data_IF_939404173775
#
_entry.id   IF_939404173775
#
_cell.length_a   1.000
_cell.length_b   1.000
_cell.length_c   1.000
_cell.angle_alpha   90.00
_cell.angle_beta   90.00
_cell.angle_gamma   90.00
#
_symmetry.space_group_name_H-M   'P 1'
#
loop_
_entity.id
_entity.type
_entity.pdbx_description
1 polymer ?
#
# COMPACT_ATOMS: atom_id res chain seq x y z
N UNK A 1 9.72 49.87 14.74
CA UNK A 1 9.50 49.42 15.72
C UNK A 1 7.93 50.21 16.20
N UNK A 2 6.76 48.94 16.39
CA UNK A 2 5.87 49.53 16.73
C UNK A 2 5.75 48.80 17.92
N UNK A 3 5.24 49.14 18.93
CA UNK A 3 5.34 48.77 20.56
C UNK A 3 3.60 48.69 20.31
N UNK A 4 2.98 47.32 20.22
CA UNK A 4 1.75 46.74 20.87
C UNK A 4 1.73 46.40 22.34
N UNK A 5 0.73 46.76 23.08
CA UNK A 5 0.26 46.87 24.46
C UNK A 5 0.26 45.31 24.81
N UNK A 6 1.17 44.92 25.63
CA UNK A 6 1.07 43.32 26.01
C UNK A 6 -0.53 42.64 26.38
N UNK A 7 -0.78 43.72 26.92
CA UNK A 7 -3.12 42.70 27.01
C UNK A 7 -3.39 42.25 25.78
N UNK A 8 -2.96 43.16 24.36
CA UNK A 8 -3.40 43.01 22.81
C UNK A 8 -2.51 41.59 22.70
N UNK A 9 -1.41 41.29 22.82
CA UNK A 9 -0.29 40.12 22.47
C UNK A 9 -1.09 39.04 23.13
N UNK A 10 -1.64 39.16 24.42
CA UNK A 10 -2.24 37.59 25.35
C UNK A 10 -3.82 37.59 24.88
N UNK A 11 -4.34 38.70 24.36
CA UNK A 11 -5.48 38.49 23.59
C UNK A 11 -5.71 37.92 22.37
N UNK A 12 -4.79 37.56 21.43
CA UNK A 12 -4.42 37.23 20.20
C UNK A 12 -4.02 35.85 20.55
N UNK A 13 -2.97 35.51 20.98
CA UNK A 13 -2.36 34.38 21.62
C UNK A 13 -2.92 33.24 21.68
N UNK A 14 -4.35 33.47 22.96
CA UNK A 14 -5.36 32.23 23.47
C UNK A 14 -6.53 32.59 23.02
N UNK A 15 -7.06 32.31 21.44
CA UNK A 15 -8.44 32.53 20.95
C UNK A 15 -9.08 31.14 21.94
N UNK A 16 -10.15 31.74 22.40
CA UNK A 16 -11.88 31.11 22.62
C UNK A 16 -12.06 30.98 24.20
N UNK A 17 -12.41 31.84 24.96
CA UNK A 17 -13.00 31.91 26.01
C UNK A 17 -14.27 32.03 25.89
N UNK A 18 -14.90 30.40 26.77
CA UNK A 18 -16.49 29.96 26.57
C UNK A 18 -16.94 30.49 28.09
N UNK A 19 -18.06 31.45 28.21
CA UNK A 19 -18.50 31.83 29.63
C UNK A 19 -19.08 30.77 30.48
N UNK A 20 -18.92 30.61 31.43
CA UNK A 20 -19.65 29.66 32.16
C UNK A 20 -21.34 30.02 32.30
N UNK A 21 -22.15 29.58 32.69
CA UNK A 21 -23.54 30.29 33.13
C UNK A 21 -23.13 31.55 34.32
N UNK A 22 -22.02 31.57 35.05
CA UNK A 22 -22.24 32.49 35.97
C UNK A 22 -21.23 33.82 35.32
N UNK A 23 -20.81 33.25 34.34
CA UNK A 23 -19.92 34.64 33.65
C UNK A 23 -18.52 34.63 33.63
N UNK A 24 -17.73 33.71 34.47
CA UNK A 24 -16.81 32.87 34.83
C UNK A 24 -15.85 32.60 33.69
N UNK A 25 -14.65 33.46 33.54
CA UNK A 25 -13.98 33.03 32.36
C UNK A 25 -13.18 31.05 32.01
N UNK A 26 -14.08 30.47 31.60
CA UNK A 26 -13.61 29.40 31.19
C UNK A 26 -12.12 29.60 30.39
N UNK A 27 -11.00 28.83 30.84
CA UNK A 27 -9.91 28.61 29.57
C UNK A 27 -10.40 27.25 29.15
N UNK A 28 -10.96 27.02 27.78
CA UNK A 28 -11.18 26.25 27.17
C UNK A 28 -9.46 25.02 26.74
N UNK A 29 -9.11 26.11 26.28
CA UNK A 29 -7.82 25.48 25.46
C UNK A 29 -6.39 26.09 25.65
N UNK A 30 -5.49 25.82 26.08
CA UNK A 30 -4.20 26.50 25.97
C UNK A 30 -3.51 25.59 24.64
N UNK A 31 -3.12 26.24 24.01
CA UNK A 31 -2.14 25.55 22.77
C UNK A 31 -0.62 26.62 22.75
N UNK A 32 0.43 25.58 23.36
CA UNK A 32 1.58 25.81 23.22
C UNK A 32 2.67 25.02 22.03
N UNK A 33 3.17 25.88 21.39
CA UNK A 33 4.09 25.93 20.51
C UNK A 33 5.52 25.71 20.99
N UNK A 34 6.29 24.44 20.43
CA UNK A 34 7.71 24.52 20.85
C UNK A 34 8.28 24.96 19.20
N UNK A 35 9.42 25.67 19.86
CA UNK A 35 10.71 25.75 18.21
C UNK A 35 10.84 24.41 18.10
N UNK A 36 11.55 23.83 19.09
CA UNK A 36 11.89 22.59 19.33
C UNK A 36 11.29 21.00 19.04
N UNK A 37 10.61 20.53 17.79
CA UNK A 37 10.27 19.19 18.48
C UNK A 37 10.90 18.64 19.11
N UNK A 38 11.89 18.04 19.15
CA UNK A 38 12.76 16.76 20.42
C UNK A 38 12.01 17.09 21.44
N UNK A 39 11.76 18.30 21.98
CA UNK A 39 11.42 18.60 23.51
C UNK A 39 10.72 18.28 23.84
N UNK A 40 9.26 18.54 22.51
CA UNK A 40 8.14 18.27 23.02
C UNK A 40 7.06 17.25 23.66
N UNK A 41 7.94 16.04 23.79
CA UNK A 41 7.68 14.98 24.77
C UNK A 41 7.55 15.50 25.84
N UNK A 42 9.55 15.66 26.34
CA UNK A 42 10.06 16.04 27.68
C UNK A 42 9.12 17.72 28.55
N UNK A 43 8.74 18.30 27.53
CA UNK A 43 8.31 19.24 28.05
C UNK A 43 6.46 18.88 28.34
N UNK A 44 6.02 18.32 27.32
CA UNK A 44 4.89 17.90 27.32
C UNK A 44 4.38 16.78 29.16
N UNK A 45 5.43 16.54 29.34
CA UNK A 45 5.83 15.13 30.70
C UNK A 45 5.66 16.59 31.93
N UNK A 46 6.64 17.64 31.36
CA UNK A 46 6.85 18.48 32.92
C UNK A 46 5.64 19.47 33.05
N UNK A 47 4.71 19.79 31.96
CA UNK A 47 3.24 20.45 31.37
C UNK A 47 2.51 19.05 32.73
N UNK A 48 2.45 17.66 32.64
CA UNK A 48 1.55 16.85 33.14
C UNK A 48 2.15 16.80 34.67
N UNK A 49 3.25 16.91 34.81
CA UNK A 49 3.68 16.83 36.67
C UNK A 49 3.26 18.11 36.90
N UNK A 50 3.44 19.22 36.13
CA UNK A 50 2.90 20.28 36.78
C UNK A 50 1.59 20.27 37.08
N UNK A 51 0.76 20.56 36.27
CA UNK A 51 -1.10 20.46 36.42
C UNK A 51 -0.94 19.69 37.18
N UNK A 52 -0.44 18.00 37.46
CA UNK A 52 -0.97 17.57 38.47
C UNK A 52 -0.92 17.69 39.52
N UNK A 53 0.45 18.65 40.15
CA UNK A 53 0.91 18.81 41.47
C UNK A 53 0.18 20.18 41.90
N UNK A 54 -0.34 21.30 40.92
CA UNK A 54 -1.40 22.10 41.08
C UNK A 54 -2.46 21.96 41.56
N UNK A 55 -3.04 21.28 40.21
CA UNK A 55 -5.08 20.81 40.30
C UNK A 55 -5.27 19.67 41.11
N UNK A 56 -5.52 19.40 42.36
CA UNK A 56 -6.24 18.46 43.13
C UNK A 56 -7.53 17.65 42.14
N UNK A 57 -7.86 18.33 41.28
CA UNK A 57 -8.77 17.29 40.33
C UNK A 57 -8.57 17.36 38.87
N UNK A 58 -8.51 15.68 38.49
CA UNK A 58 -8.29 15.91 36.90
C UNK A 58 -9.11 16.66 35.78
N UNK A 59 -9.24 17.57 36.05
CA UNK A 59 -9.95 18.47 35.05
C UNK A 59 -9.41 19.05 33.58
N UNK A 60 -7.96 18.46 33.50
CA UNK A 60 -7.04 18.87 32.86
C UNK A 60 -6.86 17.73 31.45
N UNK A 61 -6.45 18.12 30.12
CA UNK A 61 -6.16 16.77 29.13
C UNK A 61 -5.41 17.80 28.80
N UNK A 62 -4.09 17.13 28.67
CA UNK A 62 -2.66 17.44 27.49
C UNK A 62 -2.54 16.54 26.51
N UNK A 63 -3.57 16.89 25.59
CA UNK A 63 -3.42 16.10 23.98
C UNK A 63 -2.01 16.83 23.41
N UNK A 64 -0.91 16.01 23.29
CA UNK A 64 0.19 16.06 22.66
C UNK A 64 0.13 15.59 20.97
N UNK A 65 -0.12 16.42 19.80
CA UNK A 65 -0.46 15.86 18.75
C UNK A 65 0.67 14.95 18.25
N UNK A 66 2.01 14.94 18.37
CA UNK A 66 2.85 14.21 18.22
C UNK A 66 2.75 12.39 18.59
N UNK A 67 2.13 12.58 19.76
CA UNK A 67 1.85 10.73 20.26
C UNK A 67 0.56 10.72 19.46
N UNK A 68 -0.45 11.13 18.82
CA UNK A 68 -1.25 10.81 17.87
C UNK A 68 -0.71 10.06 16.43
N UNK A 69 0.03 10.93 16.01
CA UNK A 69 0.99 10.80 14.81
C UNK A 69 1.83 9.94 14.65
N UNK A 70 2.30 9.19 15.66
CA UNK A 70 3.52 8.31 15.83
C UNK A 70 2.56 7.01 15.76
N UNK A 71 1.21 6.83 16.67
CA UNK A 71 0.34 5.57 16.90
C UNK A 71 -0.34 5.80 15.45
N UNK A 72 -0.56 6.28 15.11
CA UNK A 72 -1.20 6.60 13.43
C UNK A 72 0.18 6.11 12.60
N UNK A 73 1.38 6.84 12.62
CA UNK A 73 2.40 5.52 11.65
C UNK A 73 2.75 4.48 12.03
N UNK A 74 2.31 4.02 13.18
CA UNK A 74 2.51 2.57 13.59
C UNK A 74 1.39 1.78 13.11
N UNK A 75 0.17 2.39 13.42
CA UNK A 75 -0.60 1.49 12.46
C UNK A 75 -0.61 1.34 11.16
N UNK A 76 0.09 2.41 10.45
CA UNK A 76 -0.18 2.37 8.90
C UNK A 76 1.08 1.56 8.98
N UNK A 77 2.20 1.65 9.43
CA UNK A 77 3.30 0.35 9.10
C UNK A 77 2.87 -1.12 9.21
N UNK A 78 1.91 -1.21 10.37
CA UNK A 78 1.71 -2.40 10.71
C UNK A 78 0.75 -2.83 9.48
N UNK A 79 -0.53 -2.16 8.84
CA UNK A 79 -1.33 -2.23 7.65
C UNK A 79 -0.43 -2.38 6.37
N UNK A 80 0.14 -1.42 6.54
CA UNK A 80 1.14 -1.84 5.08
C UNK A 80 1.84 -3.12 5.15
N UNK A 81 2.38 -3.99 6.38
CA UNK A 81 3.22 -5.52 6.52
C UNK A 81 2.06 -6.54 6.05
N UNK A 82 0.97 -6.36 6.65
CA UNK A 82 -0.37 -6.98 6.59
C UNK A 82 -0.64 -6.93 4.57
N UNK A 83 -1.01 -6.21 4.50
CA UNK A 83 -1.11 -5.87 2.61
C UNK A 83 -0.03 -6.59 1.78
N UNK A 84 1.32 -6.09 2.62
CA UNK A 84 2.57 -6.89 1.63
C UNK A 84 2.33 -8.59 1.98
N UNK A 85 2.28 -9.27 2.92
CA UNK A 85 2.05 -10.45 2.86
C UNK A 85 0.93 -11.05 2.20
N UNK A 86 -0.10 -10.24 2.10
CA UNK A 86 -1.32 -10.75 1.29
C UNK A 86 -1.16 -10.51 -0.23
N UNK A 87 -0.24 -9.64 -0.53
CA UNK A 87 0.40 -9.55 -2.31
C UNK A 87 1.14 -10.48 -2.17
N UNK A 88 2.62 -10.62 -1.11
CA UNK A 88 3.26 -12.19 -1.34
C UNK A 88 2.29 -13.40 -1.69
N UNK A 89 1.43 -13.84 -0.92
CA UNK A 89 0.48 -14.77 -1.17
C UNK A 89 0.11 -14.64 -2.43
N UNK A 90 -0.36 -13.87 -2.34
CA UNK A 90 -1.81 -13.92 -3.76
C UNK A 90 -0.56 -13.66 -5.47
N UNK A 91 1.00 -13.49 -4.88
CA UNK A 91 1.81 -13.43 -5.89
C UNK A 91 2.58 -15.42 -6.03
N UNK A 92 2.65 -15.46 -4.71
CA UNK A 92 3.12 -17.02 -4.72
C UNK A 92 1.87 -18.52 -5.51
N UNK A 93 0.42 -18.00 -5.55
CA UNK A 93 -0.75 -18.16 -5.51
C UNK A 93 -0.36 -18.36 -7.16
N UNK A 94 0.10 -16.84 -7.79
CA UNK A 94 -0.73 -16.64 -9.30
C UNK A 94 0.97 -17.34 -9.95
N UNK A 95 2.10 -17.65 -9.53
CA UNK A 95 3.19 -18.03 -9.86
C UNK A 95 3.07 -19.40 -10.18
N UNK A 96 2.34 -20.45 -8.98
CA UNK A 96 2.02 -21.82 -9.05
C UNK A 96 0.91 -21.90 -10.24
N UNK A 97 -0.04 -20.66 -10.11
CA UNK A 97 -1.25 -20.73 -11.59
C UNK A 97 0.05 -20.89 -13.05
N UNK A 98 0.97 -19.99 -13.04
CA UNK A 98 1.42 -19.58 -14.20
C UNK A 98 2.48 -21.09 -14.24
N UNK A 99 2.93 -21.35 -13.43
CA UNK A 99 4.14 -22.89 -13.77
C UNK A 99 3.01 -23.84 -14.08
N UNK A 100 1.87 -24.20 -13.29
CA UNK A 100 1.15 -25.22 -14.33
C UNK A 100 0.55 -25.21 -15.67
N UNK A 101 0.37 -23.67 -15.85
CA UNK A 101 0.15 -23.61 -17.51
C UNK A 101 0.96 -23.88 -18.48
N UNK A 102 2.43 -23.49 -18.51
CA UNK A 102 3.82 -23.68 -18.49
C UNK A 102 4.16 -25.48 -18.49
N UNK A 103 3.42 -26.04 -17.22
CA UNK A 103 3.99 -27.76 -17.38
C UNK A 103 3.03 -28.16 -18.60
N UNK A 104 1.50 -27.67 -18.90
CA UNK A 104 0.35 -27.94 -19.45
C UNK A 104 0.99 -27.82 -20.82
N UNK A 105 1.36 -26.70 -21.15
CA UNK A 105 1.98 -26.30 -22.70
C UNK A 105 2.95 -26.94 -23.33
N UNK A 106 4.07 -27.45 -22.04
CA UNK A 106 5.39 -28.22 -22.26
C UNK A 106 4.86 -29.58 -22.79
N UNK A 107 4.01 -30.40 -21.52
CA UNK A 107 3.30 -31.27 -22.35
C UNK A 107 2.06 -31.70 -23.74
N UNK A 108 1.77 -30.54 -23.99
CA UNK A 108 0.77 -30.59 -25.25
C UNK A 108 2.21 -30.79 -26.33
N UNK A 109 3.00 -29.68 -26.63
CA UNK A 109 4.40 -28.78 -27.52
C UNK A 109 5.63 -29.78 -27.80
N UNK A 110 5.48 -31.31 -26.41
CA UNK A 110 6.14 -32.14 -26.56
C UNK A 110 7.03 -32.67 -27.78
N UNK A 111 6.11 -32.35 -29.06
CA UNK A 111 6.44 -32.98 -30.30
C UNK A 111 7.32 -32.42 -30.73
N UNK A 112 7.20 -31.49 -30.45
CA UNK A 112 7.63 -30.35 -31.59
C UNK A 112 9.35 -29.62 -30.79
N UNK A 113 9.03 -29.67 -29.49
CA UNK A 113 10.49 -29.92 -28.84
C UNK A 113 11.08 -31.04 -29.16
N UNK A 114 10.85 -32.20 -29.29
CA UNK A 114 11.39 -33.35 -29.48
C UNK A 114 12.07 -33.13 -31.03
N UNK A 115 11.44 -33.07 -31.86
CA UNK A 115 11.69 -32.46 -33.36
C UNK A 115 13.29 -31.30 -33.34
N UNK A 116 13.06 -30.35 -32.77
CA UNK A 116 14.00 -29.39 -32.19
C UNK A 116 15.18 -29.85 -31.97
N UNK A 117 15.20 -30.52 -30.83
CA UNK A 117 16.32 -31.45 -30.39
C UNK A 117 17.03 -32.29 -31.13
N UNK A 118 16.23 -33.04 -31.85
CA UNK A 118 17.14 -34.15 -32.96
C UNK A 118 17.88 -33.51 -33.90
N UNK A 119 17.40 -31.90 -34.58
CA UNK A 119 17.80 -31.53 -35.19
C UNK A 119 19.11 -30.09 -34.38
N UNK A 120 19.51 -30.76 -32.95
CA UNK A 120 20.69 -29.74 -32.69
C UNK A 120 20.25 -28.54 -32.38
N UNK A 121 19.35 -28.42 -31.53
CA UNK A 121 18.81 -27.36 -30.59
C UNK A 121 19.26 -27.96 -29.37
N UNK A 122 20.08 -26.92 -28.78
CA UNK A 122 20.53 -26.90 -27.17
C UNK A 122 19.35 -27.10 -26.68
N UNK A 123 20.07 -27.28 -25.42
CA UNK A 123 18.71 -27.53 -24.35
C UNK A 123 19.32 -26.06 -23.68
N UNK A 124 19.70 -25.44 -23.61
CA UNK A 124 19.65 -23.62 -23.58
C UNK A 124 18.54 -22.75 -24.30
N UNK A 125 18.59 -23.72 -25.59
CA UNK A 125 17.49 -22.67 -26.56
C UNK A 125 16.52 -22.67 -26.01
N UNK A 126 15.76 -24.03 -26.04
CA UNK A 126 14.76 -24.48 -25.32
C UNK A 126 14.23 -23.74 -24.14
N UNK A 127 15.07 -24.13 -23.62
CA UNK A 127 15.06 -22.90 -21.93
C UNK A 127 14.50 -21.09 -22.00
N UNK A 128 15.43 -20.95 -23.07
CA UNK A 128 15.58 -19.26 -23.23
C UNK A 128 13.86 -19.39 -23.79
N UNK A 129 14.02 -19.96 -24.66
CA UNK A 129 11.82 -19.99 -25.33
C UNK A 129 11.36 -19.90 -24.78
N UNK A 130 11.10 -20.95 -23.75
CA UNK A 130 10.22 -20.99 -22.85
C UNK A 130 10.23 -19.89 -21.13
N UNK A 131 11.37 -19.47 -21.42
CA UNK A 131 11.46 -18.26 -20.20
C UNK A 131 11.05 -16.94 -21.06
N UNK A 132 11.69 -16.78 -22.03
CA UNK A 132 10.74 -15.66 -22.87
C UNK A 132 9.29 -15.60 -22.83
N UNK A 133 8.79 -17.07 -23.41
CA UNK A 133 7.38 -16.75 -23.01
C UNK A 133 6.69 -16.66 -22.23
N UNK A 134 6.96 -17.12 -21.18
CA UNK A 134 6.78 -16.94 -19.30
C UNK A 134 6.95 -15.01 -18.90
N UNK A 135 8.03 -15.13 -19.62
CA UNK A 135 8.27 -13.67 -18.86
C UNK A 135 7.50 -12.44 -20.40
N UNK A 136 6.95 -12.85 -21.64
CA UNK A 136 6.02 -12.36 -22.06
C UNK A 136 4.69 -11.96 -21.47
N UNK A 137 4.13 -13.41 -21.09
CA UNK A 137 2.87 -13.20 -20.42
C UNK A 137 2.75 -13.03 -19.30
N UNK A 138 4.02 -12.92 -18.46
CA UNK A 138 3.98 -11.87 -17.02
C UNK A 138 4.08 -10.70 -17.22
N UNK A 139 4.52 -9.96 -17.97
CA UNK A 139 5.09 -8.58 -18.59
C UNK A 139 3.86 -7.84 -19.06
N UNK A 140 3.07 -8.76 -19.93
CA UNK A 140 1.73 -8.69 -20.46
C UNK A 140 0.70 -8.58 -19.07
N UNK A 141 0.83 -9.50 -18.23
CA UNK A 141 -0.34 -9.54 -16.92
C UNK A 141 0.35 -8.29 -16.31
N UNK A 142 1.19 -8.07 -15.87
CA UNK A 142 2.13 -6.59 -15.40
C UNK A 142 1.57 -5.08 -15.76
N UNK A 143 2.07 -5.25 -17.40
CA UNK A 143 1.12 -4.01 -17.93
C UNK A 143 -0.56 -3.88 -17.74
N UNK A 144 -1.03 -5.01 -17.90
CA UNK A 144 -2.56 -5.02 -17.77
C UNK A 144 -3.04 -4.69 -15.92
N UNK A 145 -2.51 -5.15 -15.52
CA UNK A 145 -2.20 -4.87 -13.95
C UNK A 145 -2.36 -3.59 -13.81
N UNK A 146 -1.37 -2.55 -14.08
CA UNK A 146 -0.84 -1.59 -13.98
C UNK A 146 -1.88 -0.79 -14.74
N UNK A 147 -2.58 -1.09 -16.14
CA UNK A 147 -3.67 -0.34 -16.52
C UNK A 147 -5.04 -0.30 -15.40
N UNK A 148 -5.15 -1.43 -15.01
CA UNK A 148 -6.31 -1.62 -14.01
C UNK A 148 -6.09 -0.91 -13.51
N UNK A 149 -5.13 -0.62 -12.35
CA UNK A 149 -4.41 0.65 -11.09
C UNK A 149 -5.03 1.16 -11.45
N UNK A 150 -4.75 2.39 -12.82
CA UNK A 150 -5.24 3.21 -12.94
C UNK A 150 -6.69 3.39 -13.04
N UNK A 151 -7.44 2.09 -13.07
CA UNK A 151 -8.84 2.53 -12.65
C UNK A 151 -9.64 2.43 -11.55
N UNK A 152 -8.97 2.15 -10.52
CA UNK A 152 -8.93 2.65 -8.85
C UNK A 152 -9.43 4.27 -8.64
N UNK A 153 -9.14 4.94 -8.90
CA UNK A 153 -9.49 6.33 -8.78
C UNK A 153 -10.75 6.34 -9.42
N UNK A 154 -11.44 6.62 -10.88
CA UNK A 154 -12.51 6.46 -11.71
C UNK A 154 -13.73 5.60 -10.65
N UNK A 155 -13.20 4.60 -10.28
CA UNK A 155 -14.38 3.32 -9.90
C UNK A 155 -14.86 4.00 -8.66
N UNK A 156 -13.83 4.12 -8.03
CA UNK A 156 -13.34 4.84 -6.53
C UNK A 156 -14.68 6.09 -6.39
N UNK A 157 -14.41 6.68 -7.34
CA UNK A 157 -15.42 7.95 -7.51
C UNK A 157 -17.01 7.88 -7.84
N UNK A 158 -16.77 6.79 -9.02
CA UNK A 158 -18.25 5.78 -9.64
C UNK A 158 -18.76 5.33 -8.51
N UNK A 159 -18.23 4.42 -7.80
CA UNK A 159 -18.73 4.19 -6.37
C UNK A 159 -19.36 4.83 -5.18
N UNK A 160 -18.94 5.76 -5.21
CA UNK A 160 -19.10 6.55 -4.11
C UNK A 160 -20.27 7.66 -5.02
N UNK A 161 -20.24 7.73 -6.24
CA UNK A 161 -21.34 7.90 -6.42
C UNK A 161 -22.91 7.61 -6.75
N UNK A 162 -22.60 6.48 -7.28
CA UNK A 162 -23.70 5.92 -6.86
C UNK A 162 -24.48 5.22 -5.28
N UNK A 163 -23.60 5.41 -4.35
CA UNK A 163 -24.05 5.16 -3.02
C UNK A 163 -24.91 6.36 -2.81
N UNK A 164 -24.15 7.73 -2.80
CA UNK A 164 -25.05 8.59 -2.98
C UNK A 164 -26.42 9.09 -4.10
N UNK A 165 -26.52 8.25 -4.62
CA UNK A 165 -27.81 8.17 -5.73
C UNK A 165 -29.07 7.09 -4.80
N UNK A 166 -28.46 5.87 -4.75
CA UNK A 166 -29.21 4.85 -4.29
C UNK A 166 -29.18 5.05 -2.78
N UNK A 167 -28.34 5.49 -1.90
CA UNK A 167 -28.84 5.66 -0.04
C UNK A 167 -28.22 7.10 0.49
N UNK A 168 -28.49 8.08 0.19
CA UNK A 168 -28.62 9.17 0.54
C UNK A 168 -28.54 9.60 1.92
N UNK A 169 -29.10 8.58 3.23
CA UNK A 169 -28.75 8.35 4.32
C UNK A 169 -27.80 7.69 4.69
N UNK A 170 -27.37 7.08 4.33
CA UNK A 170 -25.75 6.16 4.68
C UNK A 170 -24.73 7.24 4.02
N UNK A 171 -24.68 7.24 3.24
CA UNK A 171 -23.76 8.92 2.34
C UNK A 171 -23.40 9.69 3.00
N UNK A 172 -24.88 10.49 3.91
CA UNK A 172 -24.66 11.88 4.89
C UNK A 172 -23.82 10.95 6.28
N UNK A 173 -24.08 9.58 6.81
CA UNK A 173 -23.35 9.26 7.96
C UNK A 173 -21.73 9.11 7.53
N UNK A 174 -21.55 9.48 6.58
CA UNK A 174 -19.68 8.93 6.59
C UNK A 174 -19.12 10.87 6.62
N UNK A 175 -18.09 10.08 7.01
CA UNK A 175 -17.23 11.39 7.88
C UNK A 175 -16.55 11.81 6.74
N UNK A 176 -16.79 13.55 6.18
CA UNK A 176 -16.33 14.21 5.68
C UNK A 176 -15.03 13.87 4.75
N UNK A 177 -14.23 13.58 5.56
CA UNK A 177 -12.89 12.66 4.99
C UNK A 177 -12.95 11.28 4.34
N UNK A 178 -13.74 10.72 4.67
CA UNK A 178 -13.85 9.36 3.40
C UNK A 178 -14.43 10.33 1.76
N UNK A 179 -15.26 10.91 2.16
CA UNK A 179 -16.17 11.93 0.80
C UNK A 179 -15.11 12.23 -0.05
N UNK A 180 -13.83 13.14 0.44
CA UNK A 180 -12.63 13.68 -0.06
C UNK A 180 -11.37 13.01 -0.35
N UNK A 181 -11.29 11.68 0.28
CA UNK A 181 -10.19 10.48 -0.03
C UNK A 181 -9.85 10.29 -1.44
N UNK A 182 -8.99 11.12 -2.05
CA UNK A 182 -8.69 10.36 -3.53
C UNK A 182 -7.34 9.32 -3.19
N UNK A 183 -7.72 8.41 -3.96
CA UNK A 183 -6.56 7.19 -3.80
C UNK A 183 -5.08 7.74 -4.92
N UNK A 184 -4.12 8.18 -3.89
CA UNK A 184 -3.13 8.66 -4.93
C UNK A 184 -2.19 7.47 -5.07
N UNK A 185 -1.49 7.69 -6.74
CA UNK A 185 -0.52 6.84 -7.46
C UNK A 185 0.84 6.99 -7.35
N UNK A 186 1.64 6.94 -6.42
CA UNK A 186 2.85 6.88 -6.25
C UNK A 186 3.58 6.55 -7.33
N UNK A 187 3.65 7.33 -8.44
CA UNK A 187 4.71 6.99 -10.00
C UNK A 187 5.92 6.43 -9.94
N UNK A 188 6.85 6.65 -8.49
CA UNK A 188 7.87 5.33 -8.60
C UNK A 188 7.54 3.71 -8.36
N UNK A 189 6.12 3.66 -7.25
CA UNK A 189 5.72 2.55 -7.39
C UNK A 189 5.51 1.48 -9.30
N UNK A 190 5.43 2.29 -9.64
CA UNK A 190 5.06 1.85 -11.65
C UNK A 190 6.33 0.86 -11.76
N UNK A 191 7.72 1.09 -11.63
CA UNK A 191 8.77 0.20 -12.29
C UNK A 191 8.98 -0.85 -11.15
N UNK A 192 8.76 -0.81 -9.98
CA UNK A 192 8.70 -1.59 -9.30
C UNK A 192 7.22 -2.97 -9.12
N UNK A 193 6.45 -2.39 -9.59
CA UNK A 193 5.50 -3.46 -10.19
C UNK A 193 5.40 -4.06 -11.15
N UNK A 194 6.30 -3.52 -11.94
CA UNK A 194 6.95 -4.51 -13.57
C UNK A 194 7.78 -5.20 -13.08
N UNK A 195 8.59 -4.43 -12.32
CA UNK A 195 9.95 -5.55 -12.05
C UNK A 195 9.65 -7.04 -11.03
N UNK A 196 8.30 -6.53 -10.11
CA UNK A 196 8.12 -7.97 -10.01
C UNK A 196 7.31 -8.71 -10.22
N UNK A 197 6.57 -8.77 -11.53
CA UNK A 197 6.00 -8.94 -12.70
C UNK A 197 7.27 -10.00 -13.62
N UNK A 198 7.97 -9.60 -14.06
CA UNK A 198 9.12 -10.26 -14.25
C UNK A 198 9.58 -11.05 -13.66
N UNK A 199 9.99 -10.73 -12.37
CA UNK A 199 10.73 -11.54 -11.62
C UNK A 199 10.04 -12.84 -11.40
N UNK A 200 8.84 -13.03 -11.37
CA UNK A 200 7.76 -13.61 -11.08
C UNK A 200 7.41 -14.64 -12.16
N UNK A 201 7.56 -14.25 -13.08
CA UNK A 201 7.49 -14.61 -14.57
C UNK A 201 9.03 -16.39 -14.84
N UNK A 202 10.19 -15.10 -14.25
CA UNK A 202 11.85 -15.58 -13.87
C UNK A 202 11.76 -17.19 -13.20
N UNK A 203 10.90 -16.81 -12.00
CA UNK A 203 10.85 -17.61 -10.94
C UNK A 203 10.26 -18.78 -10.81
N UNK A 204 8.75 -18.98 -11.39
CA UNK A 204 8.00 -19.77 -12.00
C UNK A 204 7.96 -20.38 -13.24
N UNK A 205 8.77 -19.45 -14.20
CA UNK A 205 8.66 -19.92 -15.32
C UNK A 205 10.50 -20.66 -15.49
N UNK A 206 11.50 -21.02 -14.51
CA UNK A 206 12.94 -22.05 -14.56
C UNK A 206 12.62 -23.16 -14.49
N UNK A 207 11.88 -23.32 -13.67
CA UNK A 207 11.64 -24.78 -13.49
C UNK A 207 10.64 -25.83 -14.71
N UNK A 208 9.41 -25.23 -15.57
CA UNK A 208 8.92 -25.96 -16.64
C UNK A 208 9.80 -25.55 -17.70
N UNK A 209 10.71 -24.42 -17.97
CA UNK A 209 11.43 -24.55 -19.12
C UNK A 209 12.66 -25.55 -18.91
N UNK A 210 13.45 -25.68 -17.97
CA UNK A 210 14.80 -27.26 -17.40
C UNK A 210 13.49 -27.99 -17.95
N UNK A 211 12.67 -28.17 -17.16
CA UNK A 211 11.84 -29.04 -17.49
C UNK A 211 11.66 -29.78 -18.94
N UNK A 212 11.56 -29.10 -19.64
CA UNK A 212 10.99 -29.06 -20.99
C UNK A 212 12.19 -29.57 -22.33
N UNK A 213 13.65 -28.90 -21.58
CA UNK A 213 14.93 -28.34 -22.17
C UNK A 213 15.48 -30.09 -21.87
N UNK A 214 15.16 -30.78 -20.77
CA UNK A 214 16.01 -32.04 -20.20
C UNK A 214 14.86 -33.53 -21.02
N UNK A 215 14.15 -33.16 -21.78
CA UNK A 215 13.35 -34.11 -22.31
C UNK A 215 13.80 -34.73 -23.43
N UNK A 216 13.84 -36.25 -23.04
CA UNK A 216 14.41 -37.19 -24.22
C UNK A 216 13.83 -37.38 -25.78
N UNK A 217 14.69 -36.67 -26.29
CA UNK A 217 13.86 -36.53 -27.89
C UNK A 217 13.48 -37.98 -28.51
N UNK A 218 14.02 -38.89 -27.82
CA UNK A 218 13.78 -40.53 -28.62
C UNK A 218 12.14 -40.52 -27.81
N UNK A 219 11.94 -40.40 -26.83
CA UNK A 219 10.75 -40.74 -26.22
C UNK A 219 9.87 -39.59 -25.98
N UNK A 220 9.83 -38.62 -26.76
CA UNK A 220 9.25 -37.27 -27.16
C UNK A 220 8.51 -38.01 -28.87
N UNK A 221 9.05 -38.88 -29.21
CA UNK A 221 8.67 -39.65 -30.70
C UNK A 221 7.89 -40.69 -30.37
N UNK A 222 8.10 -41.26 -29.71
CA UNK A 222 7.57 -42.79 -28.85
C UNK A 222 6.27 -42.58 -28.77
N UNK A 223 5.46 -41.16 -28.27
CA UNK A 223 4.38 -41.60 -27.19
C UNK A 223 2.84 -41.55 -27.88
N UNK A 224 3.07 -41.71 -29.32
CA UNK A 224 1.83 -42.26 -30.38
C UNK A 224 2.19 -43.17 -31.40
N UNK A 225 2.59 -44.46 -30.60
CA UNK A 225 2.58 -45.34 -31.35
C UNK A 225 1.83 -46.49 -30.75
#
# INVERSE_FOLDING_TARGET
NVYLPLQTVWSKVFDYYYRGYDGSPLVSKITLTLEDPQKLMTVAQMIRDFLGKEHEMEDYQVTVPLELMEQAEKAKLTFVGLMGLVAAISLLVGGIGIMNIMLATVTERTREIGIRRVLGARKGDITLQFLIETMALTGLGGILGIAAGFLCEPAYKLGLGLIEDCAPTIFESFPPSMKNMTPELVMWSLPLVFMTAVLTGVLFGIYPARKAAEMNPVDALRHVS
#
